data_IF_236935107740
#
_entry.id   IF_236935107740
#
_cell.length_a   1.000
_cell.length_b   1.000
_cell.length_c   1.000
_cell.angle_alpha   90.00
_cell.angle_beta   90.00
_cell.angle_gamma   90.00
#
_symmetry.space_group_name_H-M   'P 1'
#
loop_
_entity.id
_entity.type
_entity.pdbx_description
1 polymer ?
#
# COMPACT_ATOMS: atom_id res chain seq x y z
N UNK A 1 -46.75 -14.29 56.21
CA UNK A 1 -46.59 -14.79 54.97
C UNK A 1 -46.52 -14.11 54.09
N UNK A 2 -47.39 -13.17 53.63
CA UNK A 2 -47.32 -12.41 52.72
C UNK A 2 -46.05 -11.45 52.55
N UNK A 3 -45.83 -10.80 53.56
CA UNK A 3 -44.23 -10.13 54.00
C UNK A 3 -42.82 -11.35 52.83
N UNK A 4 -42.84 -12.32 52.98
CA UNK A 4 -42.07 -13.12 52.43
C UNK A 4 -41.93 -13.70 51.13
N UNK A 5 -43.13 -13.51 50.43
CA UNK A 5 -43.85 -13.52 49.20
C UNK A 5 -43.94 -12.51 48.83
N UNK A 6 -43.49 -11.04 48.91
CA UNK A 6 -43.83 -9.59 48.69
C UNK A 6 -41.94 -9.53 48.39
N UNK A 7 -41.56 -9.82 49.58
CA UNK A 7 -39.48 -9.59 49.29
C UNK A 7 -39.34 -10.47 48.28
N UNK A 8 -40.00 -11.72 48.56
CA UNK A 8 -39.04 -12.61 47.31
C UNK A 8 -39.35 -12.11 45.42
N UNK A 9 -40.70 -11.70 45.42
CA UNK A 9 -41.43 -11.35 43.69
C UNK A 9 -40.18 -9.80 43.64
N UNK A 10 -40.04 -8.88 45.05
CA UNK A 10 -39.06 -7.88 44.71
C UNK A 10 -37.30 -8.40 44.25
N UNK A 11 -36.99 -9.39 45.24
CA UNK A 11 -35.74 -9.73 44.86
C UNK A 11 -35.44 -10.23 43.76
N UNK A 12 -36.53 -11.37 42.73
CA UNK A 12 -36.61 -11.91 42.05
C UNK A 12 -36.80 -10.87 40.78
N UNK A 13 -37.55 -9.92 41.08
CA UNK A 13 -37.91 -8.48 40.17
C UNK A 13 -36.55 -7.93 39.65
N UNK A 14 -35.76 -7.52 40.97
CA UNK A 14 -34.66 -6.60 41.05
C UNK A 14 -33.82 -7.50 40.50
N UNK A 15 -33.32 -8.86 40.23
CA UNK A 15 -32.16 -9.70 39.99
C UNK A 15 -32.69 -9.83 38.60
N UNK A 16 -33.90 -9.75 38.04
CA UNK A 16 -33.79 -9.66 36.32
C UNK A 16 -34.09 -8.69 35.66
N UNK A 17 -33.58 -7.24 36.41
CA UNK A 17 -33.36 -6.05 35.61
C UNK A 17 -31.81 -6.01 36.03
N UNK A 18 -31.08 -6.38 36.61
CA UNK A 18 -29.36 -6.49 36.99
C UNK A 18 -29.33 -7.30 35.81
N UNK A 19 -29.66 -8.64 35.85
CA UNK A 19 -29.16 -9.94 34.79
C UNK A 19 -29.37 -8.43 33.00
N UNK A 20 -30.63 -8.16 32.79
CA UNK A 20 -30.56 -7.80 31.87
C UNK A 20 -29.54 -6.60 31.43
N UNK A 21 -29.28 -5.31 32.70
CA UNK A 21 -28.39 -4.59 32.58
C UNK A 21 -27.09 -5.21 32.38
N UNK A 22 -26.88 -6.29 33.22
CA UNK A 22 -25.70 -6.68 33.03
C UNK A 22 -25.49 -7.67 30.95
N UNK A 23 -26.36 -7.91 30.78
CA UNK A 23 -26.75 -8.57 29.25
C UNK A 23 -26.04 -7.55 28.37
N UNK A 24 -26.82 -6.18 28.23
CA UNK A 24 -26.86 -4.81 27.66
C UNK A 24 -25.45 -4.87 27.30
N UNK A 25 -24.80 -4.64 28.82
CA UNK A 25 -23.72 -3.84 29.00
C UNK A 25 -22.66 -4.67 28.44
N UNK A 26 -22.64 -5.63 29.18
CA UNK A 26 -21.59 -6.78 28.02
C UNK A 26 -21.55 -7.09 26.96
N UNK A 27 -22.86 -6.82 26.10
CA UNK A 27 -22.99 -7.03 24.66
C UNK A 27 -22.32 -5.43 23.87
N UNK A 28 -22.27 -3.62 24.33
CA UNK A 28 -22.04 -3.36 24.10
C UNK A 28 -20.39 -3.07 24.03
N UNK A 29 -19.87 -3.51 25.27
CA UNK A 29 -18.41 -3.84 25.58
C UNK A 29 -17.63 -4.19 24.32
N UNK A 30 -17.97 -5.51 24.42
CA UNK A 30 -17.89 -6.96 23.21
C UNK A 30 -17.81 -6.41 22.08
N UNK A 31 -19.08 -5.62 21.12
CA UNK A 31 -18.76 -4.85 20.41
C UNK A 31 -17.84 -3.81 20.41
N UNK A 32 -17.30 -2.91 21.04
CA UNK A 32 -16.25 -2.20 21.89
C UNK A 32 -14.82 -2.87 21.30
N UNK A 33 -15.00 -4.20 22.13
CA UNK A 33 -13.75 -4.90 22.13
C UNK A 33 -13.38 -5.18 20.56
N UNK A 34 -13.94 -6.26 20.24
CA UNK A 34 -13.78 -6.12 18.71
C UNK A 34 -13.66 -6.02 17.78
N UNK A 35 -14.38 -3.90 17.81
CA UNK A 35 -13.65 -2.90 16.86
C UNK A 35 -12.05 -2.64 16.73
N UNK A 36 -11.94 -2.36 18.16
CA UNK A 36 -10.52 -2.09 19.04
C UNK A 36 -9.55 -3.35 18.55
N UNK A 37 -10.08 -4.44 18.69
CA UNK A 37 -9.00 -5.85 17.95
C UNK A 37 -8.98 -5.12 16.40
N UNK A 38 -10.14 -5.25 15.42
CA UNK A 38 -10.15 -5.22 14.37
C UNK A 38 -8.83 -3.82 13.66
N UNK A 39 -9.26 -2.89 14.52
CA UNK A 39 -8.24 -1.55 14.22
C UNK A 39 -6.80 -2.06 14.26
N UNK A 40 -6.81 -2.76 15.67
CA UNK A 40 -5.50 -2.89 16.06
C UNK A 40 -4.40 -3.84 14.61
N UNK A 41 -5.53 -5.12 14.52
CA UNK A 41 -5.04 -5.93 13.58
C UNK A 41 -4.60 -5.48 12.01
N UNK A 42 -5.64 -4.71 12.07
CA UNK A 42 -5.23 -3.22 10.63
C UNK A 42 -4.07 -3.06 10.80
N UNK A 43 -3.86 -2.06 11.71
CA UNK A 43 -2.59 -1.30 12.34
C UNK A 43 -1.30 -2.31 11.81
N UNK A 44 -1.68 -3.40 12.35
CA UNK A 44 0.02 -4.37 12.11
C UNK A 44 0.19 -4.69 11.39
N UNK A 45 -0.71 -5.15 10.02
CA UNK A 45 -0.90 -5.36 8.67
C UNK A 45 -0.43 -4.33 8.16
N UNK A 46 -0.75 -3.03 8.34
CA UNK A 46 -0.38 -1.82 7.29
C UNK A 46 0.79 -1.79 7.65
N UNK A 47 1.50 -2.19 9.19
CA UNK A 47 3.04 -1.81 9.46
C UNK A 47 3.43 -2.77 8.89
N UNK A 48 3.37 -4.44 8.79
CA UNK A 48 3.76 -4.75 7.95
C UNK A 48 4.36 -4.40 6.30
N UNK A 49 3.01 -4.29 6.22
CA UNK A 49 2.89 -4.06 4.59
C UNK A 49 4.16 -2.56 3.96
N UNK A 50 4.07 -1.70 5.37
CA UNK A 50 5.09 -0.81 5.22
C UNK A 50 6.01 -1.15 5.19
N UNK A 51 6.72 -1.97 6.11
CA UNK A 51 8.21 -2.33 6.05
C UNK A 51 8.77 -3.21 5.20
N UNK A 52 7.84 -4.28 4.53
CA UNK A 52 8.34 -4.83 2.98
C UNK A 52 8.17 -4.26 1.94
N UNK A 53 7.34 -2.65 1.77
CA UNK A 53 7.11 -1.67 1.17
C UNK A 53 8.52 -0.87 1.08
N UNK A 54 9.45 -0.37 2.10
CA UNK A 54 10.46 -0.12 2.50
C UNK A 54 11.80 -1.07 2.45
N UNK A 55 11.63 -2.30 2.91
CA UNK A 55 12.66 -3.01 2.21
C UNK A 55 12.67 -3.33 0.49
N UNK A 56 11.60 -3.66 -0.08
CA UNK A 56 12.07 -3.98 -1.63
C UNK A 56 11.83 -2.54 -2.71
N UNK A 57 10.66 -1.55 -1.96
CA UNK A 57 10.29 -0.48 -3.32
C UNK A 57 11.84 0.03 -3.82
N UNK A 58 13.12 0.49 -2.66
CA UNK A 58 14.56 0.63 -2.99
C UNK A 58 15.05 0.18 -4.02
N UNK A 59 14.82 -0.81 -4.37
CA UNK A 59 15.58 -2.04 -5.32
C UNK A 59 15.13 -1.24 -6.64
N UNK A 60 13.88 -0.94 -6.56
CA UNK A 60 13.34 -0.48 -8.41
C UNK A 60 13.14 0.79 -8.39
N UNK A 61 13.59 1.61 -7.37
CA UNK A 61 14.22 3.13 -7.25
C UNK A 61 15.92 2.90 -8.39
N UNK A 62 16.63 1.93 -7.55
CA UNK A 62 17.97 2.26 -8.17
C UNK A 62 18.10 1.46 -9.54
N UNK A 63 17.28 0.94 -9.86
CA UNK A 63 17.25 -0.08 -11.17
C UNK A 63 17.35 0.70 -12.10
N UNK A 64 16.01 2.32 -12.03
CA UNK A 64 15.56 3.18 -12.50
C UNK A 64 16.22 4.45 -12.77
N UNK A 65 17.55 4.49 -11.51
CA UNK A 65 17.94 5.57 -11.83
C UNK A 65 18.51 6.25 -12.70
N UNK A 66 18.93 5.52 -13.84
CA UNK A 66 19.55 5.98 -15.04
C UNK A 66 18.61 6.84 -15.79
N UNK A 67 17.59 6.24 -15.55
CA UNK A 67 16.18 6.76 -16.79
C UNK A 67 15.65 8.10 -16.24
N UNK A 68 16.11 8.55 -15.48
CA UNK A 68 15.22 9.68 -14.89
C UNK A 68 15.89 11.46 -15.75
N UNK A 69 16.99 11.38 -16.27
CA UNK A 69 17.11 12.18 -17.66
C UNK A 69 17.60 11.73 -18.49
N UNK A 70 17.43 12.76 -19.86
CA UNK A 70 18.37 12.66 -20.98
C UNK A 70 19.95 12.56 -20.92
N UNK A 71 20.59 11.69 -21.37
CA UNK A 71 21.80 11.98 -21.22
C UNK A 71 22.67 13.27 -22.37
N UNK A 72 23.74 14.10 -21.53
CA UNK A 72 24.18 14.74 -21.87
C UNK A 72 24.74 14.74 -23.33
N UNK A 73 24.64 15.56 -24.36
CA UNK A 73 25.72 15.86 -25.47
C UNK A 73 24.77 14.94 -26.57
N UNK A 74 23.73 14.86 -26.40
CA UNK A 74 22.74 13.96 -27.34
C UNK A 74 23.36 12.75 -27.76
N UNK A 75 23.59 12.09 -26.45
CA UNK A 75 24.11 11.00 -26.43
C UNK A 75 22.30 10.11 -26.40
N UNK A 76 22.43 8.69 -27.35
CA UNK A 76 21.23 8.16 -26.50
C UNK A 76 21.37 6.87 -25.73
N UNK A 77 20.01 6.61 -24.66
CA UNK A 77 20.69 5.49 -23.85
C UNK A 77 20.94 4.63 -24.62
N UNK A 78 21.94 3.71 -23.80
CA UNK A 78 22.48 2.64 -24.17
C UNK A 78 21.59 1.45 -24.23
N UNK A 79 20.85 0.77 -25.16
CA UNK A 79 19.74 -0.47 -25.26
C UNK A 79 20.18 -1.02 -24.65
N UNK A 80 21.21 -2.31 -24.30
CA UNK A 80 21.68 -2.94 -23.46
C UNK A 80 21.49 -2.94 -21.74
N UNK A 81 21.68 -1.31 -21.52
CA UNK A 81 21.60 -0.97 -20.47
C UNK A 81 20.12 -0.51 -20.13
N UNK A 82 19.28 -0.34 -20.86
CA UNK A 82 17.87 -0.20 -20.84
C UNK A 82 16.95 -1.27 -21.11
N UNK A 83 17.36 -2.86 -21.77
CA UNK A 83 17.05 -4.16 -21.66
C UNK A 83 17.29 -4.67 -20.22
N UNK A 84 18.12 -4.33 -20.07
CA UNK A 84 18.65 -4.89 -18.43
C UNK A 84 17.37 -4.18 -17.38
N UNK A 85 16.97 -2.43 -17.50
CA UNK A 85 16.41 -2.23 -16.59
C UNK A 85 14.79 -2.84 -16.91
N UNK A 86 14.97 -3.36 -17.85
CA UNK A 86 13.44 -3.71 -17.96
C UNK A 86 13.30 -4.82 -17.58
N UNK A 87 14.33 -5.88 -17.71
CA UNK A 87 14.18 -6.89 -16.92
C UNK A 87 14.29 -6.76 -15.50
N UNK A 88 14.86 -5.78 -14.82
CA UNK A 88 14.99 -5.76 -13.25
C UNK A 88 14.02 -5.36 -12.65
N UNK A 89 12.86 -4.41 -13.91
CA UNK A 89 11.49 -4.04 -13.88
C UNK A 89 10.68 -5.01 -13.57
N UNK A 90 10.77 -5.84 -14.43
CA UNK A 90 9.76 -7.09 -14.68
C UNK A 90 10.25 -8.22 -13.92
N UNK A 91 11.10 -8.36 -13.18
CA UNK A 91 11.56 -9.18 -11.91
C UNK A 91 11.44 -8.87 -10.59
N UNK A 92 11.29 -7.43 -10.48
CA UNK A 92 11.00 -7.08 -9.23
C UNK A 92 8.96 -7.23 -9.11
N UNK A 93 8.64 -6.53 -10.62
CA UNK A 93 6.79 -6.67 -9.95
C UNK A 93 6.62 -7.97 -10.45
N UNK A 94 7.50 -9.09 -10.41
CA UNK A 94 6.82 -10.62 -10.65
C UNK A 94 7.48 -11.14 -9.21
N UNK A 95 8.18 -10.34 -8.76
CA UNK A 95 8.66 -10.63 -6.94
C UNK A 95 7.77 -9.92 -5.99
N UNK A 96 8.33 -10.27 -4.30
CA UNK A 96 7.88 -9.47 -3.54
C UNK A 96 7.50 -7.98 -3.77
N UNK A 97 8.04 -7.27 -4.01
CA UNK A 97 7.72 -5.96 -4.69
C UNK A 97 6.24 -5.19 -5.37
N UNK A 98 5.95 -6.54 -6.29
CA UNK A 98 5.34 -6.51 -7.58
C UNK A 98 3.66 -7.36 -6.17
N UNK A 99 3.85 -8.05 -5.26
CA UNK A 99 3.01 -8.60 -4.46
C UNK A 99 2.32 -7.70 -3.59
N UNK A 100 2.94 -6.70 -2.83
CA UNK A 100 2.81 -5.47 -1.88
C UNK A 100 2.60 -4.26 -2.80
N UNK A 101 2.72 -3.69 -4.22
CA UNK A 101 2.52 -2.95 -4.53
C UNK A 101 0.66 -2.70 -5.00
N UNK A 102 0.50 -0.78 -4.66
CA UNK A 102 -0.83 -0.66 -5.21
C UNK A 102 -0.98 -1.01 -6.97
N UNK A 103 -2.08 -1.43 -7.25
CA UNK A 103 -2.71 -1.46 -8.42
C UNK A 103 -1.91 0.07 -9.65
N UNK A 104 -1.87 1.23 -8.63
CA UNK A 104 -1.72 1.97 -9.31
C UNK A 104 -0.05 2.28 -9.89
N UNK A 105 0.93 1.61 -9.04
CA UNK A 105 1.76 1.58 -9.19
C UNK A 105 2.61 0.38 -10.22
N UNK A 106 1.59 -1.00 -10.10
CA UNK A 106 1.71 -2.13 -10.99
C UNK A 106 1.67 -1.53 -12.02
N UNK A 107 0.41 -0.72 -12.46
CA UNK A 107 -0.23 -0.30 -13.88
C UNK A 107 0.97 0.87 -14.19
N UNK A 108 1.84 1.70 -13.68
CA UNK A 108 2.83 2.34 -14.18
C UNK A 108 3.96 1.68 -14.22
N UNK A 109 4.36 0.35 -13.44
CA UNK A 109 5.32 0.02 -13.89
C UNK A 109 5.10 -0.94 -15.40
N UNK A 110 3.90 -1.53 -15.33
CA UNK A 110 3.48 -2.56 -16.68
C UNK A 110 3.64 -1.35 -18.08
N UNK A 111 3.80 0.09 -17.69
CA UNK A 111 3.70 0.91 -18.85
C UNK A 111 5.16 1.57 -18.98
N UNK A 112 5.97 1.50 -17.74
CA UNK A 112 7.68 1.54 -17.85
C UNK A 112 8.19 0.32 -18.99
N UNK A 113 7.57 -0.67 -18.66
CA UNK A 113 8.47 -1.81 -19.39
C UNK A 113 7.90 -2.35 -20.97
N UNK A 114 6.66 -1.64 -21.32
CA UNK A 114 6.28 -1.48 -22.40
C UNK A 114 7.04 -0.15 -22.84
N UNK A 115 7.04 0.20 -22.51
CA UNK A 115 8.32 1.74 -22.94
C UNK A 115 9.38 1.17 -23.52
N UNK A 116 9.73 0.45 -22.20
CA UNK A 116 11.57 0.12 -22.88
C UNK A 116 11.95 -0.54 -23.46
N UNK A 117 10.50 -1.85 -23.99
CA UNK A 117 10.42 -2.65 -24.90
C UNK A 117 10.82 -2.25 -26.53
N UNK A 118 10.40 -0.54 -26.62
CA UNK A 118 10.33 -0.14 -28.02
C UNK A 118 11.59 -0.42 -28.78
N UNK A 119 11.85 -0.52 -29.81
CA UNK A 119 12.85 -0.60 -31.00
C UNK A 119 13.78 0.85 -31.31
N UNK A 120 14.84 0.73 -31.45
CA UNK A 120 15.49 2.47 -32.09
C UNK A 120 14.81 3.07 -32.94
N UNK A 121 14.66 4.05 -33.06
CA UNK A 121 13.80 5.04 -34.27
C UNK A 121 14.86 5.50 -35.69
N UNK A 122 16.66 5.28 -35.17
CA UNK A 122 17.32 5.77 -36.28
C UNK A 122 18.65 5.15 -35.77
N UNK A 123 19.01 4.85 -36.66
CA UNK A 123 20.68 4.11 -36.41
C UNK A 123 21.46 3.63 -35.34
N UNK A 124 20.40 2.78 -34.83
CA UNK A 124 20.59 2.23 -33.37
C UNK A 124 21.10 3.31 -31.93
N UNK A 125 20.06 4.13 -31.88
CA UNK A 125 19.75 5.12 -31.06
C UNK A 125 18.40 5.80 -30.96
N UNK A 126 17.60 5.98 -29.71
CA UNK A 126 16.62 6.38 -29.49
C UNK A 126 16.29 8.05 -30.10
N UNK A 127 15.48 8.45 -30.39
CA UNK A 127 15.26 9.46 -30.81
C UNK A 127 14.73 10.17 -29.53
N UNK A 128 15.10 12.01 -29.81
CA UNK A 128 14.61 12.81 -28.72
C UNK A 128 13.37 12.41 -28.02
N UNK A 129 12.06 12.42 -28.89
CA UNK A 129 10.65 11.85 -28.35
C UNK A 129 10.72 10.92 -27.78
N UNK A 130 11.33 9.53 -27.76
CA UNK A 130 11.72 8.37 -27.02
C UNK A 130 12.31 8.35 -25.73
N UNK A 131 13.42 9.43 -26.21
CA UNK A 131 14.79 9.55 -24.80
C UNK A 131 13.33 10.82 -23.42
N UNK A 132 12.46 11.46 -23.73
CA UNK A 132 11.72 12.21 -23.14
C UNK A 132 10.21 11.14 -22.78
N UNK A 133 9.81 10.54 -23.85
CA UNK A 133 8.99 9.59 -23.37
C UNK A 133 9.74 8.49 -21.85
N UNK A 134 10.58 7.68 -22.17
CA UNK A 134 11.35 7.16 -21.74
C UNK A 134 11.37 7.76 -19.90
N UNK A 135 11.93 8.61 -20.16
CA UNK A 135 11.73 9.88 -18.55
C UNK A 135 10.87 10.22 -17.97
N UNK A 136 9.73 10.73 -18.44
CA UNK A 136 8.74 10.84 -18.12
C UNK A 136 7.64 9.87 -17.71
N UNK A 137 7.58 8.32 -17.92
CA UNK A 137 6.85 7.64 -17.74
C UNK A 137 8.16 6.59 -16.89
N UNK A 138 9.47 6.63 -16.20
CA UNK A 138 10.33 6.39 -15.29
C UNK A 138 9.81 7.72 -14.06
N UNK A 139 9.60 8.98 -14.40
CA UNK A 139 9.43 9.96 -13.40
C UNK A 139 7.78 9.23 -12.59
N UNK A 140 7.45 9.50 -13.62
CA UNK A 140 6.01 8.61 -12.89
C UNK A 140 5.79 7.44 -12.32
N UNK A 141 6.40 6.46 -12.43
CA UNK A 141 6.39 5.27 -12.07
C UNK A 141 7.34 5.46 -10.36
N UNK A 142 8.58 6.35 -10.49
CA UNK A 142 9.04 6.48 -9.52
C UNK A 142 8.55 7.25 -8.43
N UNK A 143 7.30 7.95 -8.59
CA UNK A 143 6.63 9.04 -8.26
C UNK A 143 5.57 8.10 -7.46
N UNK A 144 4.93 7.10 -8.31
CA UNK A 144 3.59 5.82 -7.44
C UNK A 144 4.77 5.18 -7.03
N UNK A 145 5.97 4.87 -6.66
CA UNK A 145 6.53 4.56 -5.72
C UNK A 145 6.78 4.96 -4.08
N UNK A 146 6.95 6.60 -4.33
CA UNK A 146 7.20 7.23 -3.20
C UNK A 146 5.68 7.48 -2.85
N UNK A 147 4.42 7.25 -3.06
CA UNK A 147 3.05 7.45 -2.70
C UNK A 147 2.95 6.47 -2.29
N UNK A 148 2.76 5.88 -2.97
CA UNK A 148 2.71 4.18 -2.30
C UNK A 148 3.31 3.88 -0.78
N UNK A 149 4.59 4.56 -0.33
CA UNK A 149 4.75 4.71 0.90
C UNK A 149 4.01 5.59 1.74
N UNK A 150 3.91 6.89 1.50
CA UNK A 150 3.61 8.03 1.60
C UNK A 150 1.95 8.12 2.29
N UNK A 151 1.20 7.22 1.83
CA UNK A 151 -0.10 6.84 1.78
C UNK A 151 -0.17 6.69 3.75
N UNK A 152 1.00 5.74 4.19
CA UNK A 152 0.77 5.99 5.61
C UNK A 152 0.69 6.99 6.83
N UNK A 153 1.53 8.01 6.00
CA UNK A 153 1.57 9.69 6.79
C UNK A 153 0.27 10.17 6.78
N UNK A 154 -0.40 9.90 6.03
CA UNK A 154 -1.99 10.76 5.74
C UNK A 154 -3.01 10.52 6.38
N UNK A 155 -2.89 8.70 6.78
CA UNK A 155 -4.02 8.03 7.64
C UNK A 155 -3.97 7.77 9.03
N UNK A 156 -2.77 7.81 9.36
CA UNK A 156 -2.52 8.40 10.88
C UNK A 156 -2.90 9.72 11.60
N UNK A 157 -3.26 10.71 10.42
CA UNK A 157 -3.52 12.22 10.98
C UNK A 157 -4.67 12.18 11.00
N UNK A 158 -5.89 11.04 10.38
CA UNK A 158 -7.21 11.07 10.01
C UNK A 158 -8.13 10.19 11.61
N UNK A 159 -7.42 9.47 11.52
CA UNK A 159 -7.69 8.51 12.93
C UNK A 159 -7.99 9.43 14.32
N UNK A 160 -7.49 10.49 14.49
CA UNK A 160 -7.46 11.40 15.64
C UNK A 160 -8.64 12.49 15.24
N UNK A 161 -10.17 11.85 15.20
CA UNK A 161 -10.99 13.10 15.02
C UNK A 161 -12.19 12.41 15.37
#
# INVERSE_FOLDING_TARGET
MEEKILTTLIAGGVSLIISLIGFISTRMSLQGKKREIEIQIDNIYMQKLYEERLAHYPTALDATKYLTRVPKNNNSFDRQSVLKIRSQISDWMNGPGGLIASRQLIESGYKLRDCLSSNYEYNNRYSKPQMDKIVNITSQFRRNLRKDIEFYHDTDIRGIS
#
